data_IF_158416038615
#
_entry.id   IF_158416038615
#
_cell.length_a   1.000
_cell.length_b   1.000
_cell.length_c   1.000
_cell.angle_alpha   90.00
_cell.angle_beta   90.00
_cell.angle_gamma   90.00
#
_symmetry.space_group_name_H-M   'P 1'
#
loop_
_entity.id
_entity.type
_entity.pdbx_description
1 polymer ?
#
# COMPACT_ATOMS: atom_id res chain seq x y z
N UNK A 1 -11.66 8.52 -4.31
CA UNK A 1 -11.82 7.35 -3.88
C UNK A 1 -13.04 7.23 -3.33
N UNK A 2 -13.40 7.97 -2.72
CA UNK A 2 -14.79 7.67 -1.74
C UNK A 2 -16.01 7.62 -3.09
N UNK A 3 -16.14 8.17 -3.75
CA UNK A 3 -17.25 8.28 -4.76
C UNK A 3 -17.36 6.57 -5.50
N UNK A 4 -15.77 6.04 -5.82
CA UNK A 4 -16.38 5.59 -6.10
C UNK A 4 -16.33 3.71 -4.82
N UNK A 5 -15.96 3.76 -3.72
CA UNK A 5 -16.22 2.72 -2.83
C UNK A 5 -17.71 3.26 -2.68
N UNK A 6 -18.27 4.15 -2.36
CA UNK A 6 -19.56 4.52 -2.86
C UNK A 6 -20.38 3.28 -4.38
N UNK A 7 -19.57 3.38 -4.95
CA UNK A 7 -20.50 2.82 -6.27
C UNK A 7 -20.08 1.79 -6.00
N UNK A 8 -18.80 0.88 -5.73
CA UNK A 8 -19.19 -0.35 -5.11
C UNK A 8 -19.89 -0.98 -4.38
N UNK A 9 -20.28 0.26 -3.41
CA UNK A 9 -21.11 -0.52 -2.20
C UNK A 9 -22.65 -0.51 -2.85
N UNK A 10 -23.21 0.54 -3.12
CA UNK A 10 -24.46 0.53 -4.01
C UNK A 10 -24.41 -0.58 -5.66
N UNK A 11 -23.37 -1.18 -5.97
CA UNK A 11 -23.67 -2.17 -6.79
C UNK A 11 -23.71 -3.92 -5.94
N UNK A 12 -23.59 -3.78 -4.82
CA UNK A 12 -23.62 -4.83 -3.94
C UNK A 12 -22.18 -5.40 -3.93
N UNK A 13 -21.03 -5.36 -4.76
CA UNK A 13 -19.68 -5.37 -4.45
C UNK A 13 -19.29 -5.45 -2.83
N UNK A 14 -18.40 -6.16 -2.55
CA UNK A 14 -17.95 -6.72 -1.00
C UNK A 14 -16.33 -6.13 -1.39
N UNK A 15 -16.07 -4.68 -0.61
CA UNK A 15 -14.92 -4.26 -0.83
C UNK A 15 -14.30 -4.44 1.36
N UNK A 16 -13.03 -5.16 0.74
CA UNK A 16 -12.08 -5.37 2.02
C UNK A 16 -10.83 -4.31 1.99
N UNK A 17 -10.62 -3.25 2.64
CA UNK A 17 -9.60 -2.37 2.96
C UNK A 17 -8.76 -3.27 3.58
N UNK A 18 -7.23 -3.47 3.43
CA UNK A 18 -6.28 -3.95 3.75
C UNK A 18 -4.99 -2.94 4.63
N UNK A 19 -5.33 -1.73 3.72
CA UNK A 19 -3.82 -0.45 4.02
C UNK A 19 -4.48 0.62 3.38
N UNK A 20 -4.67 1.80 4.27
CA UNK A 20 -4.98 2.88 3.95
C UNK A 20 -3.43 3.77 3.70
N UNK A 21 -3.78 5.02 4.48
CA UNK A 21 -2.62 6.02 4.71
C UNK A 21 -1.33 5.22 5.85
N UNK A 22 -0.22 5.36 5.01
CA UNK A 22 0.95 4.54 5.94
C UNK A 22 1.71 5.58 6.78
N UNK A 23 2.16 5.23 8.06
CA UNK A 23 3.15 6.88 8.71
C UNK A 23 4.34 6.70 8.20
N UNK A 24 4.83 7.58 7.79
CA UNK A 24 5.76 8.19 7.21
C UNK A 24 7.60 7.91 8.35
N UNK A 25 6.69 7.95 9.51
CA UNK A 25 7.80 7.81 10.26
C UNK A 25 7.88 6.01 10.39
N UNK A 26 7.00 5.94 10.50
CA UNK A 26 7.31 3.89 10.43
C UNK A 26 7.98 3.68 9.22
N UNK A 27 7.71 3.93 8.28
CA UNK A 27 8.59 3.50 6.92
C UNK A 27 9.86 3.93 6.63
N UNK A 28 10.27 5.22 7.64
CA UNK A 28 11.48 5.77 7.41
C UNK A 28 12.18 4.76 8.70
N UNK A 29 11.51 4.24 9.90
CA UNK A 29 12.46 3.22 10.70
C UNK A 29 12.34 1.99 9.89
N UNK A 30 11.24 1.42 9.49
CA UNK A 30 11.81 0.30 8.93
C UNK A 30 12.60 0.30 7.38
N UNK A 31 13.10 1.52 6.46
CA UNK A 31 14.21 1.62 5.66
C UNK A 31 15.20 1.59 6.14
N UNK A 32 15.41 2.44 7.80
CA UNK A 32 16.56 2.27 8.25
C UNK A 32 17.11 1.29 8.83
N UNK A 33 16.00 0.74 9.68
CA UNK A 33 16.65 -0.53 10.17
C UNK A 33 16.84 -1.85 8.85
N UNK A 34 16.25 -1.61 7.64
CA UNK A 34 16.70 -2.62 6.85
C UNK A 34 18.14 -2.50 6.37
N UNK A 35 18.23 -1.10 6.08
CA UNK A 35 19.83 -1.11 5.19
C UNK A 35 20.60 -1.04 6.01
N UNK A 36 20.81 -0.52 7.49
CA UNK A 36 21.66 -1.25 8.47
C UNK A 36 21.73 -2.51 8.95
N UNK A 37 20.83 -3.51 8.42
CA UNK A 37 20.62 -5.04 9.00
C UNK A 37 22.08 -5.43 7.46
N UNK A 38 21.48 -4.79 6.20
CA UNK A 38 22.08 -5.40 5.30
C UNK A 38 23.65 -4.39 5.38
N UNK A 39 23.76 -3.98 5.93
CA UNK A 39 25.25 -3.53 6.08
C UNK A 39 25.07 -2.03 4.67
N UNK A 40 24.01 -1.52 4.39
CA UNK A 40 24.53 -0.70 3.63
C UNK A 40 24.22 0.53 3.76
N UNK A 41 23.83 0.77 5.28
CA UNK A 41 24.05 2.21 6.33
C UNK A 41 24.77 1.61 7.26
N UNK A 42 25.89 2.50 7.35
CA UNK A 42 26.53 2.57 8.90
C UNK A 42 25.72 2.83 9.95
N UNK A 43 25.36 2.55 11.26
CA UNK A 43 24.79 3.06 12.28
C UNK A 43 24.91 4.34 12.91
N UNK A 44 25.96 4.97 12.36
CA UNK A 44 26.94 6.22 13.06
C UNK A 44 26.11 7.41 12.00
N UNK A 45 26.01 6.51 10.68
CA UNK A 45 25.42 7.51 9.43
C UNK A 45 23.93 7.76 9.64
N UNK A 46 23.20 7.10 10.54
CA UNK A 46 21.81 6.59 10.31
C UNK A 46 21.17 8.26 10.80
N UNK A 47 19.87 8.91 9.98
CA UNK A 47 19.29 9.49 10.24
C UNK A 47 18.57 10.12 11.54
N UNK A 48 18.75 10.79 12.20
CA UNK A 48 17.55 11.09 13.62
C UNK A 48 16.30 10.79 12.60
N UNK A 49 14.97 9.98 13.32
CA UNK A 49 13.91 10.02 13.01
C UNK A 49 12.90 10.78 13.64
N UNK A 50 12.51 12.55 13.63
CA UNK A 50 11.89 13.59 14.46
C UNK A 50 10.75 13.02 14.82
N UNK A 51 10.53 12.42 16.11
CA UNK A 51 9.40 12.10 16.95
C UNK A 51 9.55 10.59 17.20
N UNK A 52 10.85 9.78 16.92
CA UNK A 52 10.86 8.20 17.16
C UNK A 52 12.52 8.56 17.78
N UNK A 53 12.60 8.16 19.18
CA UNK A 53 13.58 7.41 20.09
C UNK A 53 13.99 6.39 19.58
N UNK A 54 14.80 6.44 18.79
CA UNK A 54 15.71 5.31 18.59
C UNK A 54 17.28 5.51 18.47
N UNK A 55 18.08 4.35 18.96
CA UNK A 55 19.34 4.35 19.17
C UNK A 55 19.69 3.17 18.05
N UNK A 56 20.46 4.25 17.19
CA UNK A 56 21.11 3.12 16.21
C UNK A 56 22.47 2.73 16.32
N UNK A 57 22.83 3.28 17.16
CA UNK A 57 24.26 2.83 17.69
C UNK A 57 24.43 2.03 19.07
N UNK A 58 24.70 0.84 18.80
CA UNK A 58 25.24 0.01 20.01
C UNK A 58 26.98 -0.27 19.95
N UNK A 59 27.70 -1.10 20.81
CA UNK A 59 28.80 -1.05 21.54
C UNK A 59 29.27 -1.16 19.92
N UNK A 60 29.29 -2.07 19.67
CA UNK A 60 29.91 -2.97 18.34
C UNK A 60 28.77 -2.72 16.56
N UNK A 61 29.61 -2.48 15.80
CA UNK A 61 28.71 -2.55 14.63
C UNK A 61 27.77 -3.71 14.23
N UNK A 62 28.32 -4.48 14.93
CA UNK A 62 28.28 -6.16 14.59
C UNK A 62 26.64 -6.22 15.64
N UNK A 63 26.56 -5.35 16.75
CA UNK A 63 25.55 -5.75 17.32
C UNK A 63 24.14 -4.64 16.91
N UNK A 64 24.99 -2.95 16.36
CA UNK A 64 24.01 -2.62 15.66
C UNK A 64 23.13 -3.00 14.32
N UNK A 65 23.98 -4.03 13.73
CA UNK A 65 22.86 -5.10 12.38
C UNK A 65 22.58 -5.60 13.46
N UNK A 66 22.69 -6.73 14.55
CA UNK A 66 22.14 -7.69 14.57
C UNK A 66 20.64 -6.87 15.25
N UNK A 67 20.29 -5.65 16.38
CA UNK A 67 19.68 -4.82 16.70
C UNK A 67 18.56 -4.58 15.54
N UNK A 68 19.13 -4.15 14.40
CA UNK A 68 18.80 -3.60 12.99
C UNK A 68 17.48 -4.81 12.22
N UNK A 69 18.14 -5.71 12.56
CA UNK A 69 17.69 -6.91 12.04
C UNK A 69 16.44 -7.75 12.85
N UNK A 70 16.55 -7.58 14.44
CA UNK A 70 15.28 -7.86 15.18
C UNK A 70 13.98 -6.91 14.54
N UNK A 71 14.38 -5.62 14.43
CA UNK A 71 13.55 -4.81 13.93
C UNK A 71 13.01 -4.78 12.58
N UNK A 72 13.74 -5.67 11.50
CA UNK A 72 13.50 -6.19 9.93
C UNK A 72 12.87 -7.82 10.08
N UNK A 73 13.00 -8.19 11.11
CA UNK A 73 11.93 -9.62 11.56
C UNK A 73 10.96 -9.19 12.12
N UNK A 74 10.78 -8.38 13.09
CA UNK A 74 9.33 -7.54 13.77
C UNK A 74 8.67 -7.11 12.97
N UNK A 75 8.99 -6.32 11.52
CA UNK A 75 7.91 -5.77 10.47
C UNK A 75 7.78 -6.62 9.46
N UNK A 76 8.60 -7.81 9.40
CA UNK A 76 8.46 -8.80 8.30
C UNK A 76 8.66 -8.11 7.02
N UNK A 77 9.99 -7.53 7.01
CA UNK A 77 10.38 -6.53 6.07
C UNK A 77 11.64 -7.68 5.20
N UNK A 78 10.68 -7.93 3.94
CA UNK A 78 11.03 -8.79 2.68
C UNK A 78 11.80 -8.01 1.91
N UNK A 79 11.46 -6.53 1.51
CA UNK A 79 12.16 -5.98 0.74
C UNK A 79 12.68 -4.27 1.21
N UNK A 80 13.30 -3.56 0.66
CA UNK A 80 13.73 -1.93 1.42
C UNK A 80 12.34 -1.58 0.96
N UNK A 81 11.65 -1.12 2.29
CA UNK A 81 10.77 -0.03 2.56
C UNK A 81 10.43 0.65 1.41
N UNK A 82 9.78 1.54 0.48
CA UNK A 82 9.84 2.79 0.30
C UNK A 82 9.69 4.07 0.62
N UNK A 83 10.04 4.82 0.96
CA UNK A 83 9.83 6.05 1.06
C UNK A 83 9.14 7.07 0.35
N UNK A 84 8.84 6.81 -0.88
CA UNK A 84 8.22 7.45 -1.67
C UNK A 84 6.65 6.73 -2.30
N UNK A 85 6.13 6.66 -1.46
CA UNK A 85 4.72 5.73 -1.20
C UNK A 85 3.30 6.65 -1.43
N UNK A 86 2.70 6.30 -2.53
CA UNK A 86 1.39 6.82 -2.29
C UNK A 86 0.58 6.65 -0.80
N UNK A 87 0.87 5.57 0.10
CA UNK A 87 0.35 5.54 0.74
C UNK A 87 0.94 6.29 2.08
N UNK A 88 1.98 6.49 2.17
CA UNK A 88 2.42 7.56 3.04
C UNK A 88 1.68 8.92 2.81
N UNK A 89 1.23 9.66 1.58
CA UNK A 89 1.04 10.18 0.99
C UNK A 89 -0.67 10.52 0.66
N UNK A 90 -1.02 9.30 1.70
CA UNK A 90 -2.56 9.18 2.10
C UNK A 90 -3.45 9.17 0.56
N UNK A 91 -2.55 8.72 -1.01
CA UNK A 91 -3.55 9.05 -1.96
C UNK A 91 -3.56 7.18 -2.91
N UNK A 92 -3.52 6.33 -2.38
CA UNK A 92 -3.58 4.58 -2.33
C UNK A 92 -4.56 4.34 -1.29
N UNK A 93 -4.85 2.99 -1.62
CA UNK A 93 -5.03 2.00 -0.59
C UNK A 93 -5.24 0.63 -0.96
N UNK A 94 -4.92 -0.37 -0.21
CA UNK A 94 -4.94 -1.38 -0.65
C UNK A 94 -6.39 -2.07 -0.39
N UNK A 95 -6.99 -2.92 -1.58
CA UNK A 95 -8.40 -3.44 -1.66
C UNK A 95 -8.33 -4.56 -2.53
N UNK A 96 -9.38 -5.30 -1.50
CA UNK A 96 -9.86 -7.02 -2.37
C UNK A 96 -11.58 -6.04 -2.63
N UNK A 97 -11.69 -6.45 -3.75
CA UNK A 97 -13.05 -6.31 -4.07
C UNK A 97 -13.56 -7.76 -5.09
N UNK A 98 -14.80 -7.75 -4.54
CA UNK A 98 -15.37 -8.97 -5.19
C UNK A 98 -16.65 -9.22 -5.14
N UNK A 99 -17.42 -10.03 -5.54
CA UNK A 99 -19.15 -9.78 -5.76
C UNK A 99 -19.57 -11.34 -6.62
N UNK A 100 -21.03 -11.16 -6.39
CA UNK A 100 -21.36 -13.02 -6.95
C UNK A 100 -22.37 -12.25 -8.08
N UNK A 101 -22.31 -13.21 -9.14
CA UNK A 101 -23.23 -12.76 -10.24
C UNK A 101 -22.86 -12.04 -11.28
N UNK A 102 -23.52 -10.95 -11.37
CA UNK A 102 -23.32 -9.85 -12.62
C UNK A 102 -23.09 -8.31 -11.41
N UNK A 103 -22.04 -7.96 -11.71
CA UNK A 103 -21.87 -6.44 -10.91
C UNK A 103 -22.30 -5.35 -11.90
N UNK A 104 -24.03 -4.56 -11.32
CA UNK A 104 -24.64 -3.83 -11.72
C UNK A 104 -24.12 -2.12 -11.47
N UNK A 105 -22.70 -1.75 -12.14
CA UNK A 105 -22.43 -0.78 -11.53
C UNK A 105 -22.43 0.85 -12.38
N UNK A 106 -22.42 1.67 -11.73
CA UNK A 106 -22.21 3.30 -12.40
C UNK A 106 -21.03 3.54 -12.37
N UNK A 107 -20.34 3.99 -13.74
CA UNK A 107 -19.26 4.92 -13.58
C UNK A 107 -19.51 6.41 -13.60
N UNK A 108 -18.20 7.27 -13.26
CA UNK A 108 -18.75 8.40 -12.56
C UNK A 108 -19.59 9.32 -13.01
N UNK A 109 -19.70 9.21 -14.46
CA UNK A 109 -20.56 9.71 -15.74
C UNK A 109 -22.08 9.31 -15.37
N UNK A 110 -22.35 8.32 -14.78
CA UNK A 110 -23.49 7.78 -14.36
C UNK A 110 -24.04 6.81 -15.30
N UNK A 111 -23.53 6.42 -16.30
CA UNK A 111 -23.34 5.28 -17.11
C UNK A 111 -23.24 4.07 -16.03
N UNK A 112 -24.39 2.90 -17.23
CA UNK A 112 -24.13 1.94 -16.13
C UNK A 112 -23.33 0.79 -17.06
N UNK A 113 -22.76 -0.25 -16.26
CA UNK A 113 -21.89 -1.16 -16.69
C UNK A 113 -22.41 -2.68 -15.76
N UNK A 114 -22.17 -3.49 -17.07
CA UNK A 114 -22.25 -4.68 -16.25
C UNK A 114 -21.46 -5.83 -16.48
N UNK A 115 -20.62 -6.15 -15.47
CA UNK A 115 -19.61 -6.91 -15.47
C UNK A 115 -19.30 -8.51 -14.75
N UNK A 116 -19.30 -9.25 -15.47
CA UNK A 116 -19.35 -10.43 -15.10
C UNK A 116 -18.03 -11.39 -14.46
N UNK A 117 -17.41 -12.46 -14.98
CA UNK A 117 -16.17 -12.28 -14.89
C UNK A 117 -14.84 -12.08 -15.25
N UNK A 118 -13.75 -12.21 -14.67
CA UNK A 118 -13.33 -11.87 -13.67
C UNK A 118 -14.38 -11.53 -12.76
N UNK A 119 -14.74 -12.31 -11.21
CA UNK A 119 -15.28 -11.38 -10.27
C UNK A 119 -14.55 -10.72 -9.24
N UNK A 120 -13.10 -10.34 -9.45
CA UNK A 120 -12.43 -9.66 -9.00
C UNK A 120 -11.91 -8.63 -9.13
N UNK A 121 -11.53 -7.86 -8.09
CA UNK A 121 -11.00 -6.14 -8.60
C UNK A 121 -9.31 -6.67 -9.06
N UNK A 122 -8.80 -7.59 -8.82
CA UNK A 122 -7.26 -7.76 -9.16
C UNK A 122 -7.53 -7.71 -10.34
N UNK A 123 -8.17 -9.00 -11.27
CA UNK A 123 -8.24 -8.45 -12.36
C UNK A 123 -9.28 -8.95 -13.60
N UNK A 124 -10.26 -8.00 -12.92
CA UNK A 124 -11.36 -7.50 -13.76
C UNK A 124 -11.12 -5.98 -14.89
N UNK A 125 -10.65 -6.30 -16.28
CA UNK A 125 -10.19 -4.89 -16.71
C UNK A 125 -11.80 -3.59 -17.15
N UNK A 126 -13.08 -4.69 -16.65
CA UNK A 126 -13.93 -3.53 -16.83
C UNK A 126 -14.17 -2.61 -15.89
N UNK A 127 -13.79 -3.56 -14.88
CA UNK A 127 -14.23 -2.77 -13.52
C UNK A 127 -12.71 -1.64 -13.21
N UNK A 128 -12.12 -1.87 -14.19
CA UNK A 128 -10.48 -0.99 -13.75
C UNK A 128 -11.28 0.05 -14.86
N UNK A 129 -11.84 -0.10 -15.49
CA UNK A 129 -12.13 1.16 -16.07
C UNK A 129 -12.78 1.77 -15.52
N UNK A 130 -13.93 1.36 -15.22
CA UNK A 130 -14.95 2.13 -14.15
C UNK A 130 -14.32 2.83 -13.13
N UNK A 131 -13.43 2.23 -12.56
CA UNK A 131 -12.40 2.36 -11.59
C UNK A 131 -11.65 3.76 -11.68
N UNK A 132 -11.12 3.88 -13.24
CA UNK A 132 -10.39 4.96 -13.72
C UNK A 132 -11.32 5.64 -13.78
N UNK A 133 -12.38 5.75 -14.13
CA UNK A 133 -13.32 6.56 -14.41
C UNK A 133 -13.91 7.65 -12.96
N UNK A 134 -13.54 7.16 -11.93
CA UNK A 134 -13.60 7.71 -10.55
C UNK A 134 -12.17 8.16 -10.49
N UNK A 135 -11.38 8.12 -11.31
CA UNK A 135 -10.49 8.67 -10.36
C UNK A 135 -9.13 7.58 -9.85
N UNK A 136 -9.73 6.50 -9.88
CA UNK A 136 -8.75 5.77 -8.88
C UNK A 136 -8.40 4.04 -10.12
N UNK A 137 -7.53 4.13 -9.78
CA UNK A 137 -6.21 3.60 -11.49
C UNK A 137 -5.40 1.96 -10.37
N UNK A 138 -5.91 1.00 -10.85
CA UNK A 138 -5.57 -0.03 -10.44
C UNK A 138 -4.04 -0.16 -11.21
N UNK A 139 -3.00 -0.67 -10.16
CA UNK A 139 -2.21 -1.27 -10.46
C UNK A 139 -1.79 -2.69 -10.64
N UNK A 140 -1.61 -2.98 -11.72
CA UNK A 140 -1.39 -3.96 -11.97
C UNK A 140 -0.46 -5.33 -11.43
N UNK A 141 0.28 -4.98 -11.01
CA UNK A 141 1.71 -5.71 -10.81
C UNK A 141 1.45 -5.82 -8.84
N UNK A 142 0.75 -5.46 -8.45
CA UNK A 142 0.26 -5.88 -6.73
C UNK A 142 -1.10 -5.33 -7.11
N UNK A 143 -1.65 -7.04 -6.65
CA UNK A 143 -2.95 -7.16 -7.10
C UNK A 143 -4.06 -6.07 -6.18
N UNK A 144 -3.88 -6.00 -4.51
CA UNK A 144 -4.76 -5.55 -3.75
C UNK A 144 -4.69 -3.70 -3.92
N UNK A 145 -3.87 -2.98 -4.51
CA UNK A 145 -3.37 -1.69 -4.54
C UNK A 145 -3.98 -1.00 -5.62
N UNK A 146 -4.28 0.51 -5.51
CA UNK A 146 -5.11 0.87 -5.80
C UNK A 146 -5.01 2.56 -5.65
N UNK A 147 -4.80 3.74 -6.36
CA UNK A 147 -4.58 4.44 -6.52
C UNK A 147 -4.75 5.62 -7.41
N UNK A 148 -4.49 6.81 -7.09
CA UNK A 148 -4.58 7.79 -8.17
C UNK A 148 -3.97 8.13 -9.41
N UNK A 149 -3.15 7.18 -9.55
CA UNK A 149 -1.84 7.00 -10.44
C UNK A 149 -1.78 5.97 -11.15
N UNK A 150 -2.32 5.11 -10.40
CA UNK A 150 -1.93 3.25 -10.61
C UNK A 150 -0.22 3.33 -10.62
N UNK A 151 0.28 3.51 -9.87
CA UNK A 151 1.90 3.17 -9.04
C UNK A 151 1.76 3.44 -7.98
#
# INVERSE_FOLDING_TARGET
>A
MDAFLAALKEAGARTAISSTRRDARRAQLMSVSWRIARGDLAAEAAPAIPGVAIAWRHATAARSRAAAQEMVDLFDIAYEPSLASLHIEGRAIDMTITWAGTLRIRDKTGARHSITTPRSGDANRELHAVGASYGVIKLLSDPPHWSDTGR
#
